data_IF_517551021006
#
_entry.id   IF_517551021006
#
_cell.length_a   1.000
_cell.length_b   1.000
_cell.length_c   1.000
_cell.angle_alpha   90.00
_cell.angle_beta   90.00
_cell.angle_gamma   90.00
#
_symmetry.space_group_name_H-M   'P 1'
#
loop_
_entity.id
_entity.type
_entity.pdbx_description
1 polymer ?
#
# COMPACT_ATOMS: atom_id res chain seq x y z
N UNK A 1 -3.45 -2.75 23.00
CA UNK A 1 -4.16 -2.51 22.29
C UNK A 1 -2.65 -3.44 21.01
N UNK A 2 -1.78 -3.35 20.62
CA UNK A 2 -0.90 -3.88 19.92
C UNK A 2 -0.86 -5.05 19.63
N UNK A 3 -0.73 -6.12 20.82
CA UNK A 3 -0.68 -7.17 20.83
C UNK A 3 -2.11 -8.04 20.58
N UNK A 4 -3.00 -7.50 20.84
CA UNK A 4 -4.65 -7.69 20.22
C UNK A 4 -4.40 -7.89 19.00
N UNK A 5 -4.37 -7.13 18.36
CA UNK A 5 -4.27 -6.74 17.00
C UNK A 5 -3.50 -7.96 15.92
N UNK A 6 -2.30 -7.99 16.60
CA UNK A 6 -0.87 -9.05 16.27
C UNK A 6 -1.60 -10.47 16.67
N UNK A 7 -2.27 -10.82 17.63
CA UNK A 7 -2.93 -12.10 17.77
C UNK A 7 -4.37 -12.42 16.93
N UNK A 8 -5.17 -11.22 16.44
CA UNK A 8 -5.93 -11.40 15.25
C UNK A 8 -5.47 -11.76 13.81
N UNK A 9 -4.51 -10.58 13.73
CA UNK A 9 -3.82 -11.26 12.09
C UNK A 9 -2.75 -12.49 12.44
N UNK A 10 -2.21 -13.17 13.09
CA UNK A 10 -1.95 -14.40 13.61
C UNK A 10 -2.72 -15.68 13.45
N UNK A 11 -4.52 -15.14 13.89
CA UNK A 11 -5.29 -16.45 13.71
C UNK A 11 -6.09 -16.63 12.39
N UNK A 12 -5.61 -15.52 11.44
CA UNK A 12 -5.95 -15.45 10.33
C UNK A 12 -5.30 -16.30 9.04
N UNK A 13 -4.00 -16.06 9.91
CA UNK A 13 -2.68 -17.25 8.45
C UNK A 13 -2.82 -18.45 8.13
N UNK A 14 -3.86 -19.61 9.21
CA UNK A 14 -4.10 -20.55 8.87
C UNK A 14 -5.14 -20.31 8.09
N UNK A 15 -6.46 -19.20 8.19
CA UNK A 15 -7.70 -19.29 7.48
C UNK A 15 -7.33 -18.39 6.17
N UNK A 16 -6.11 -18.11 5.91
CA UNK A 16 -5.24 -17.54 4.33
C UNK A 16 -4.97 -19.09 3.68
N UNK A 17 -4.53 -19.42 4.40
CA UNK A 17 -3.20 -20.44 3.73
C UNK A 17 -4.64 -21.93 3.04
N UNK A 18 -5.96 -21.98 4.15
CA UNK A 18 -7.02 -22.87 3.83
C UNK A 18 -7.57 -22.53 2.78
N UNK A 19 -8.08 -21.17 2.11
CA UNK A 19 -8.70 -20.38 1.23
C UNK A 19 -7.93 -20.48 -0.06
N UNK A 20 -6.04 -21.03 -0.02
CA UNK A 20 -5.38 -20.98 -0.90
C UNK A 20 -5.11 -19.08 -1.68
N UNK A 21 -5.03 -18.14 -0.87
CA UNK A 21 -4.97 -16.89 -0.47
C UNK A 21 -3.43 -16.40 -1.08
N UNK A 22 -3.23 -15.72 -2.11
CA UNK A 22 -1.67 -15.44 -2.56
C UNK A 22 -1.28 -14.45 -1.77
N UNK A 23 -1.95 -13.48 -0.89
CA UNK A 23 -1.36 -12.72 0.23
C UNK A 23 -2.71 -12.27 1.36
N UNK A 24 -1.89 -11.73 2.11
CA UNK A 24 -2.31 -11.10 3.52
C UNK A 24 -1.89 -10.08 3.05
N UNK A 25 -3.22 -8.71 3.27
CA UNK A 25 -2.59 -7.33 3.16
C UNK A 25 -2.98 -6.52 5.02
N UNK A 26 -2.32 -5.88 5.12
CA UNK A 26 -2.31 -4.36 6.09
C UNK A 26 -2.17 -3.45 5.56
N UNK A 27 -2.98 -2.60 6.09
CA UNK A 27 -2.23 -1.08 6.22
C UNK A 27 -1.84 -0.57 7.55
N UNK A 28 -0.82 0.11 7.62
CA UNK A 28 -0.12 0.44 9.09
C UNK A 28 -1.21 1.32 10.06
N UNK A 29 -0.59 2.13 11.00
CA UNK A 29 -1.18 2.72 12.01
C UNK A 29 -1.83 4.04 11.65
N UNK A 30 -2.91 4.90 11.51
CA UNK A 30 -3.26 5.71 11.24
C UNK A 30 -3.07 6.80 11.91
N UNK A 31 -1.78 7.67 11.81
CA UNK A 31 -1.28 8.70 12.99
C UNK A 31 -2.40 9.51 13.60
N UNK A 32 -3.65 10.11 12.75
CA UNK A 32 -4.40 11.13 13.34
C UNK A 32 -5.25 10.11 14.83
N UNK A 33 -5.39 9.15 14.40
CA UNK A 33 -6.04 7.89 15.47
C UNK A 33 -4.61 7.81 16.83
N UNK A 34 -4.10 8.58 16.65
CA UNK A 34 -3.13 8.14 17.86
C UNK A 34 -2.43 9.40 18.83
N UNK A 35 -3.13 10.00 19.02
CA UNK A 35 -2.59 11.34 20.00
C UNK A 35 -1.64 11.18 21.15
N UNK A 36 -0.18 12.18 21.14
CA UNK A 36 0.26 11.77 21.73
C UNK A 36 1.64 10.80 21.52
N UNK A 37 1.22 10.05 20.13
CA UNK A 37 2.48 9.25 19.67
C UNK A 37 3.02 9.82 18.51
N UNK A 38 4.56 9.64 18.56
CA UNK A 38 5.26 9.72 17.26
C UNK A 38 5.31 9.08 16.12
N UNK A 39 5.47 9.67 15.04
CA UNK A 39 5.65 8.53 13.87
C UNK A 39 6.74 7.58 14.08
N UNK A 40 7.72 7.70 14.79
CA UNK A 40 8.86 6.79 14.68
C UNK A 40 8.40 5.77 16.35
N UNK A 41 7.93 5.92 16.98
CA UNK A 41 7.65 4.92 17.97
C UNK A 41 6.19 4.10 17.07
N UNK A 42 5.44 4.36 16.35
CA UNK A 42 4.71 3.89 15.73
C UNK A 42 5.24 2.88 14.86
N UNK A 43 6.43 3.48 14.23
CA UNK A 43 6.86 2.53 13.34
C UNK A 43 7.73 1.89 14.01
N UNK A 44 8.56 2.05 15.26
CA UNK A 44 9.38 0.74 15.87
C UNK A 44 7.84 -0.12 16.76
N UNK A 45 6.74 0.31 16.90
CA UNK A 45 5.72 -0.44 17.48
C UNK A 45 5.06 -1.43 16.31
N UNK A 46 5.25 -1.14 14.87
CA UNK A 46 5.17 -2.05 13.44
C UNK A 46 6.11 -3.03 12.97
N UNK A 47 7.32 -2.38 13.81
CA UNK A 47 8.25 -3.24 13.04
C UNK A 47 8.74 -4.77 14.60
N UNK A 48 8.13 -4.28 15.58
CA UNK A 48 7.69 -5.18 16.18
C UNK A 48 6.59 -6.17 16.21
N UNK A 49 5.84 -5.73 15.52
CA UNK A 49 4.53 -6.47 15.35
C UNK A 49 4.80 -7.19 14.24
N UNK A 50 5.13 -6.98 13.33
CA UNK A 50 6.16 -7.83 11.77
C UNK A 50 6.92 -9.01 12.45
N UNK A 51 8.08 -8.66 13.40
CA UNK A 51 8.50 -9.57 13.70
C UNK A 51 8.10 -10.92 14.67
N UNK A 52 6.48 -10.34 15.14
CA UNK A 52 6.19 -11.55 15.45
C UNK A 52 4.80 -12.51 14.34
N UNK A 53 4.51 -11.33 13.36
CA UNK A 53 3.76 -11.98 12.25
C UNK A 53 4.65 -12.56 11.45
N UNK A 54 5.61 -12.13 11.11
CA UNK A 54 6.52 -12.45 9.81
C UNK A 54 7.24 -14.28 10.09
N UNK A 55 7.32 -14.81 11.33
CA UNK A 55 7.91 -16.09 11.04
C UNK A 55 6.66 -17.19 11.11
N UNK A 56 5.35 -16.69 11.37
CA UNK A 56 4.33 -17.41 10.90
C UNK A 56 3.82 -17.40 9.75
N UNK A 57 3.81 -16.27 8.67
CA UNK A 57 3.85 -16.41 7.62
C UNK A 57 4.79 -17.26 7.15
N UNK A 58 6.09 -17.26 7.49
CA UNK A 58 7.36 -17.85 6.76
C UNK A 58 6.69 -19.47 7.06
N UNK A 59 6.36 -20.07 7.91
CA UNK A 59 6.21 -21.66 8.18
C UNK A 59 5.19 -22.35 7.90
N UNK A 60 4.10 -21.08 7.66
CA UNK A 60 2.82 -21.53 6.63
C UNK A 60 2.73 -21.21 5.40
N UNK A 61 4.15 -20.63 4.76
CA UNK A 61 3.97 -20.01 3.53
C UNK A 61 2.70 -19.40 2.71
N UNK A 62 2.66 -17.84 3.99
CA UNK A 62 1.54 -16.82 3.55
C UNK A 62 2.37 -15.51 3.36
N UNK A 63 2.27 -15.14 1.62
CA UNK A 63 2.88 -13.86 2.11
C UNK A 63 2.51 -12.67 3.04
N UNK A 64 2.52 -11.53 3.24
CA UNK A 64 2.10 -10.58 4.00
C UNK A 64 2.66 -9.75 3.85
N UNK A 65 1.77 -8.78 2.88
CA UNK A 65 1.91 -7.09 2.41
C UNK A 65 1.52 -5.98 3.53
N UNK A 66 2.44 -4.93 3.29
CA UNK A 66 2.31 -3.96 4.05
C UNK A 66 2.02 -3.13 2.90
N UNK A 67 0.98 -2.10 3.50
CA UNK A 67 0.51 -1.01 2.57
C UNK A 67 1.42 0.98 2.93
N UNK A 68 1.45 1.57 2.05
CA UNK A 68 1.78 2.47 2.43
C UNK A 68 0.66 3.86 2.55
N UNK A 69 0.54 4.48 3.18
CA UNK A 69 -0.33 5.71 3.46
C UNK A 69 0.04 7.12 3.88
N UNK A 70 0.30 8.19 3.16
CA UNK A 70 0.80 9.60 3.32
C UNK A 70 0.74 9.80 4.73
N UNK A 71 -0.20 9.52 5.42
CA UNK A 71 -0.89 9.85 6.84
C UNK A 71 -0.79 8.92 7.78
N UNK A 72 0.01 7.51 8.01
CA UNK A 72 0.38 6.48 8.62
C UNK A 72 1.38 6.97 9.44
N UNK A 73 1.85 5.51 9.86
CA UNK A 73 3.17 5.51 10.34
C UNK A 73 4.22 4.68 9.59
N UNK A 74 3.68 4.39 8.08
CA UNK A 74 4.49 4.01 7.23
C UNK A 74 3.91 4.83 6.26
N UNK A 75 4.56 6.17 5.69
CA UNK A 75 4.04 7.00 4.48
C UNK A 75 4.79 7.51 3.87
N UNK A 76 5.56 7.11 3.41
CA UNK A 76 6.95 7.65 2.40
C UNK A 76 7.73 5.96 1.63
N UNK A 77 8.72 5.94 0.37
CA UNK A 77 8.89 5.28 0.60
C UNK A 77 10.15 5.02 0.61
N UNK A 78 10.77 6.12 1.54
CA UNK A 78 11.74 5.49 2.97
C UNK A 78 11.49 5.18 3.86
N UNK A 79 10.41 5.03 4.40
CA UNK A 79 9.49 4.15 5.54
C UNK A 79 9.41 2.94 4.81
N UNK A 80 8.75 3.01 3.60
CA UNK A 80 8.76 1.35 3.20
C UNK A 80 9.70 0.75 3.05
N UNK A 81 11.13 0.84 2.53
CA UNK A 81 12.46 0.76 2.28
C UNK A 81 12.83 0.34 4.01
N UNK A 82 12.72 1.29 4.90
CA UNK A 82 13.36 1.00 6.10
C UNK A 82 13.00 -0.66 6.79
N UNK A 83 11.53 -0.56 6.58
CA UNK A 83 10.61 -1.86 7.12
C UNK A 83 11.34 -2.74 6.11
N UNK A 84 11.11 -2.95 5.17
CA UNK A 84 11.74 -4.22 3.82
C UNK A 84 13.19 -4.73 4.38
N UNK A 85 14.07 -4.01 4.48
CA UNK A 85 15.39 -3.96 5.30
C UNK A 85 15.91 -4.32 6.51
N UNK A 86 15.09 -3.95 7.36
CA UNK A 86 14.76 -4.32 8.71
C UNK A 86 14.44 -5.33 8.74
N UNK A 87 13.04 -6.08 8.59
CA UNK A 87 12.60 -7.40 8.54
C UNK A 87 13.16 -8.30 7.98
N UNK A 88 13.97 -7.92 6.64
CA UNK A 88 14.36 -8.88 5.08
C UNK A 88 13.82 -10.17 5.38
N UNK A 89 12.74 -10.41 5.51
CA UNK A 89 11.57 -11.42 5.62
C UNK A 89 11.34 -11.64 4.04
N UNK A 90 11.41 -12.79 3.73
CA UNK A 90 11.36 -13.51 2.09
C UNK A 90 9.95 -13.19 2.68
N UNK A 91 8.91 -13.38 3.19
CA UNK A 91 7.21 -13.36 3.02
C UNK A 91 6.61 -11.97 2.97
N UNK A 92 7.40 -11.17 3.36
CA UNK A 92 7.30 -9.72 3.10
C UNK A 92 6.60 -8.84 2.03
N UNK A 93 6.01 -8.63 1.67
CA UNK A 93 5.47 -7.98 0.42
C UNK A 93 5.04 -6.62 0.37
N UNK A 94 4.35 -5.49 -0.44
CA UNK A 94 4.12 -4.58 -0.41
C UNK A 94 2.82 -4.67 -1.58
N UNK A 95 1.79 -3.72 -0.91
CA UNK A 95 0.71 -3.31 -1.61
C UNK A 95 0.81 -1.70 -2.30
N UNK A 96 1.12 -2.05 -3.59
CA UNK A 96 1.21 -0.29 -3.91
C UNK A 96 -0.46 0.39 -4.20
N UNK A 97 -0.86 1.03 -3.53
CA UNK A 97 -1.72 1.88 -3.54
C UNK A 97 -1.22 3.24 -4.04
N UNK A 98 -1.31 3.92 -5.46
CA UNK A 98 -0.63 4.69 -5.90
C UNK A 98 -1.20 5.82 -4.72
N UNK A 99 -2.69 5.86 -4.77
CA UNK A 99 -3.23 7.03 -4.01
C UNK A 99 -2.52 7.49 -2.44
N UNK A 100 -2.46 6.05 -2.23
CA UNK A 100 -2.05 6.36 -0.93
C UNK A 100 -0.62 6.64 -0.46
N UNK A 101 0.55 6.84 -1.55
CA UNK A 101 1.54 7.55 -1.83
C UNK A 101 1.49 9.02 -1.55
N UNK A 102 0.21 9.81 -2.13
CA UNK A 102 0.40 11.02 -2.77
C UNK A 102 -0.90 11.90 -1.67
N UNK A 103 0.01 12.66 -1.01
CA UNK A 103 -0.18 13.71 0.17
C UNK A 103 -0.53 14.82 -0.64
N UNK A 104 -0.94 16.08 0.19
CA UNK A 104 -1.37 17.58 -0.52
C UNK A 104 -0.17 17.96 -0.87
N UNK A 105 0.89 18.01 -0.19
CA UNK A 105 2.36 18.28 -0.52
C UNK A 105 2.75 17.46 -2.10
N UNK A 106 2.86 16.60 -2.56
CA UNK A 106 3.02 15.56 -3.54
C UNK A 106 1.90 15.22 -4.53
N UNK A 107 0.79 16.41 -4.94
CA UNK A 107 -0.29 16.67 -5.55
C UNK A 107 0.48 17.25 -7.25
N UNK A 108 1.30 17.74 -7.03
CA UNK A 108 2.03 17.26 -8.69
C UNK A 108 2.80 16.61 -9.21
N UNK A 109 2.57 16.23 -10.71
CA UNK A 109 2.77 15.06 -11.42
C UNK A 109 4.59 14.82 -10.82
N UNK A 110 5.09 16.10 -11.13
CA UNK A 110 6.75 15.85 -11.00
C UNK A 110 7.05 15.41 -9.30
N UNK A 111 6.14 15.60 -8.47
CA UNK A 111 6.87 15.45 -7.31
C UNK A 111 6.31 13.65 -6.93
N UNK A 112 4.92 13.12 -7.66
CA UNK A 112 4.45 11.64 -7.59
C UNK A 112 5.84 10.52 -8.71
N UNK A 113 6.40 11.30 -9.94
CA UNK A 113 7.09 11.23 -10.32
C UNK A 113 8.42 10.10 -9.94
N UNK A 114 8.50 11.32 -9.13
CA UNK A 114 9.64 11.36 -7.83
C UNK A 114 9.37 10.12 -6.71
N UNK A 115 8.25 10.00 -6.56
CA UNK A 115 7.71 8.73 -5.17
C UNK A 115 7.83 7.60 -6.35
N UNK A 116 7.06 6.98 -7.78
CA UNK A 116 7.63 6.17 -8.48
C UNK A 116 8.78 5.73 -9.03
N UNK A 117 9.58 6.64 -9.03
CA UNK A 117 10.88 6.25 -9.70
C UNK A 117 11.87 5.25 -8.06
N UNK A 118 11.31 6.22 -6.68
CA UNK A 118 11.65 5.50 -5.48
C UNK A 118 10.72 4.08 -5.40
N UNK A 119 9.79 3.92 -5.66
CA UNK A 119 9.16 2.84 -5.49
C UNK A 119 9.39 2.00 -6.41
N UNK A 120 9.54 2.29 -7.69
CA UNK A 120 10.13 1.35 -8.94
C UNK A 120 11.92 0.80 -8.30
N UNK A 121 12.56 1.88 -8.32
CA UNK A 121 14.41 1.09 -8.02
C UNK A 121 14.41 0.56 -6.75
N UNK A 122 13.94 0.76 -5.65
CA UNK A 122 14.26 0.35 -4.28
C UNK A 122 12.97 -0.92 -4.04
N UNK A 123 11.71 -1.30 -4.34
CA UNK A 123 11.39 -2.39 -4.07
C UNK A 123 10.29 -2.93 -4.66
N UNK A 124 10.44 -2.68 -6.19
CA UNK A 124 9.35 -2.91 -7.34
C UNK A 124 9.48 -4.26 -7.46
N UNK A 125 10.05 -5.05 -6.98
CA UNK A 125 10.19 -6.78 -6.93
C UNK A 125 9.28 -7.22 -6.11
N UNK A 126 9.09 -6.05 -5.11
CA UNK A 126 7.86 -6.51 -3.59
C UNK A 126 6.70 -6.30 -3.70
N UNK A 127 6.33 -5.74 -4.98
CA UNK A 127 4.82 -5.07 -5.04
C UNK A 127 3.86 -6.65 -5.14
N UNK A 128 2.88 -7.02 -4.45
CA UNK A 128 2.06 -8.12 -4.68
C UNK A 128 0.62 -8.00 -5.21
N UNK A 129 0.17 -6.38 -5.01
CA UNK A 129 -0.86 -6.01 -5.44
C UNK A 129 -0.83 -4.76 -6.08
N UNK A 130 -1.97 -3.95 -6.74
CA UNK A 130 -2.19 -2.46 -7.59
C UNK A 130 -3.44 -2.59 -6.26
N UNK A 131 -3.76 -1.41 -6.09
CA UNK A 131 -4.82 -0.99 -5.49
C UNK A 131 -5.18 0.63 -6.32
N UNK A 132 -6.36 0.99 -6.59
CA UNK A 132 -6.64 1.80 -7.44
C UNK A 132 -7.87 2.82 -6.57
N UNK A 133 -7.49 3.86 -6.17
CA UNK A 133 -8.42 4.97 -5.72
C UNK A 133 -9.22 6.29 -6.14
N UNK A 134 -9.50 7.02 -6.47
CA UNK A 134 -9.72 8.21 -6.74
C UNK A 134 -10.11 9.20 -5.50
N UNK A 135 -8.47 10.29 -5.81
CA UNK A 135 -8.46 11.22 -4.61
C UNK A 135 -8.46 12.52 -5.38
N UNK A 136 -8.58 13.50 -4.31
CA UNK A 136 -8.48 14.71 -4.51
C UNK A 136 -7.91 15.61 -3.50
N UNK A 137 -7.79 16.91 -3.49
CA UNK A 137 -7.38 17.96 -2.28
C UNK A 137 -8.09 19.06 -2.11
N UNK A 138 -9.02 19.51 -1.31
CA UNK A 138 -9.84 20.73 -0.99
C UNK A 138 -8.53 21.86 -0.70
N UNK A 139 -8.35 23.01 -1.47
CA UNK A 139 -7.23 24.21 -0.99
C UNK A 139 -6.91 24.33 0.92
N UNK A 140 -7.66 23.50 1.94
CA UNK A 140 -7.23 23.66 2.99
C UNK A 140 -6.12 22.25 3.23
N UNK A 141 -6.11 21.52 2.37
CA UNK A 141 -5.19 20.05 2.42
C UNK A 141 -6.55 18.45 2.61
N UNK A 142 -7.54 19.18 2.81
CA UNK A 142 -8.56 18.27 3.20
C UNK A 142 -8.75 16.85 2.31
N UNK A 143 -8.58 15.79 2.42
CA UNK A 143 -8.78 14.70 1.45
C UNK A 143 -10.20 14.59 1.01
N UNK A 144 -10.58 14.09 0.02
CA UNK A 144 -11.61 14.10 -1.11
C UNK A 144 -12.03 12.86 -1.87
N UNK A 145 -12.89 12.14 -1.48
CA UNK A 145 -12.67 10.75 -2.60
C UNK A 145 -13.47 11.21 -3.76
N UNK A 146 -12.71 11.25 -5.55
CA UNK A 146 -13.12 11.08 -6.77
C UNK A 146 -13.21 10.37 -7.69
N UNK A 147 -14.13 10.30 -9.06
CA UNK A 147 -13.59 9.10 -9.85
C UNK A 147 -12.05 8.72 -10.02
N UNK A 148 -11.55 7.74 -10.93
CA UNK A 148 -10.12 7.71 -11.04
C UNK A 148 -9.76 8.37 -12.25
N UNK A 149 -10.61 9.34 -13.06
CA UNK A 149 -10.21 10.40 -14.08
C UNK A 149 -10.24 11.30 -13.84
N UNK A 150 -10.84 12.17 -12.69
CA UNK A 150 -11.21 13.15 -11.86
C UNK A 150 -9.56 13.19 -10.78
N UNK A 151 -8.77 12.34 -10.16
CA UNK A 151 -7.98 11.79 -9.65
C UNK A 151 -6.90 12.82 -9.95
N UNK A 152 -5.95 13.39 -8.65
CA UNK A 152 -4.76 13.94 -8.47
C UNK A 152 -3.78 12.76 -8.88
N UNK A 153 -3.80 12.05 -8.78
CA UNK A 153 -3.16 10.45 -8.58
C UNK A 153 -2.28 10.85 -10.44
N UNK A 154 -1.19 10.60 -10.83
CA UNK A 154 -0.16 10.48 -11.77
C UNK A 154 -0.41 8.76 -12.23
N UNK A 155 -1.82 8.27 -12.24
CA UNK A 155 -1.35 7.04 -12.44
C UNK A 155 -0.74 6.55 -14.50
N UNK A 156 -0.25 7.32 -15.13
CA UNK A 156 0.07 7.38 -16.27
C UNK A 156 1.63 6.78 -15.59
N UNK A 157 2.43 7.54 -15.06
CA UNK A 157 3.87 7.47 -14.06
C UNK A 157 3.59 6.27 -13.78
N UNK A 158 2.91 5.82 -12.83
CA UNK A 158 2.71 5.04 -11.76
C UNK A 158 3.15 3.59 -12.83
N UNK A 159 1.91 3.73 -14.03
CA UNK A 159 1.54 2.29 -14.83
C UNK A 159 3.14 1.68 -15.42
N UNK A 160 3.67 3.13 -16.40
CA UNK A 160 5.06 2.98 -16.63
C UNK A 160 5.82 2.63 -15.58
N UNK A 161 6.27 2.94 -14.29
CA UNK A 161 6.96 2.16 -13.28
C UNK A 161 6.70 0.84 -13.22
N UNK A 162 5.91 0.61 -13.25
CA UNK A 162 5.36 -1.05 -12.92
C UNK A 162 5.75 -1.90 -14.54
N UNK A 163 5.49 -1.40 -15.45
CA UNK A 163 5.80 -1.66 -17.01
C UNK A 163 7.29 -2.28 -16.91
N UNK A 164 8.09 -2.13 -15.99
CA UNK A 164 9.52 -1.63 -15.87
C UNK A 164 10.02 -3.22 -15.00
N UNK A 165 8.77 -3.38 -14.28
CA UNK A 165 8.78 -4.44 -13.17
C UNK A 165 9.40 -5.95 -13.58
N UNK A 166 10.27 -7.04 -12.63
CA UNK A 166 9.99 -8.15 -13.67
C UNK A 166 8.73 -9.02 -13.51
N UNK A 167 7.57 -8.34 -12.32
CA UNK A 167 6.31 -9.17 -12.66
C UNK A 167 5.63 -9.27 -13.60
N UNK A 168 5.31 -10.53 -14.10
CA UNK A 168 4.63 -10.72 -15.27
C UNK A 168 2.76 -9.93 -15.73
N UNK A 169 2.48 -10.54 -14.01
CA UNK A 169 0.98 -9.68 -13.67
C UNK A 169 0.82 -9.71 -12.72
N UNK A 170 0.06 -8.35 -11.75
CA UNK A 170 -0.62 -7.96 -10.46
C UNK A 170 -2.19 -7.60 -10.48
N UNK A 171 -2.18 -8.36 -9.90
CA UNK A 171 -3.96 -8.56 -8.92
C UNK A 171 -3.98 -7.02 -9.18
N UNK A 172 -5.44 -6.66 -9.46
CA UNK A 172 -5.36 -4.89 -9.19
C UNK A 172 -6.99 -4.63 -8.62
N UNK A 173 -7.10 -4.35 -7.26
CA UNK A 173 -8.29 -3.83 -6.65
C UNK A 173 -8.65 -2.97 -6.94
N UNK A 174 -9.74 -2.19 -7.08
CA UNK A 174 -10.52 -0.87 -7.16
C UNK A 174 -11.20 -0.84 -5.78
N UNK A 175 -10.25 -0.14 -4.59
CA UNK A 175 -10.86 0.41 -3.59
C UNK A 175 -11.85 1.60 -3.30
N UNK A 176 -12.43 1.50 -2.61
CA UNK A 176 -13.55 2.88 -2.65
C UNK A 176 -14.50 2.55 -3.67
N UNK A 177 -14.74 1.71 -4.30
CA UNK A 177 -15.38 1.73 -5.70
C UNK A 177 -16.93 2.56 -5.41
N UNK A 178 -17.55 3.09 -5.91
CA UNK A 178 -19.02 3.87 -5.98
C UNK A 178 -19.25 2.80 -7.42
N UNK A 179 -20.34 2.37 -6.98
CA UNK A 179 -21.25 1.68 -7.96
C UNK A 179 -21.91 2.58 -9.72
N UNK A 180 -21.95 3.28 -8.68
CA UNK A 180 -22.46 4.30 -9.84
C UNK A 180 -20.97 4.95 -11.08
N UNK A 181 -20.11 4.65 -10.67
CA UNK A 181 -18.99 5.11 -11.35
C UNK A 181 -18.16 3.44 -11.53
N UNK A 182 -18.45 2.46 -11.15
CA UNK A 182 -17.83 1.36 -11.29
C UNK A 182 -17.29 1.29 -13.20
N UNK A 183 -18.36 1.36 -14.19
CA UNK A 183 -18.18 1.35 -15.48
C UNK A 183 -17.08 2.26 -16.18
N UNK A 184 -17.17 3.13 -15.63
CA UNK A 184 -15.59 4.27 -16.50
C UNK A 184 -14.54 4.24 -15.52
N UNK A 185 -14.82 3.66 -14.30
CA UNK A 185 -13.45 3.91 -13.56
C UNK A 185 -12.74 2.72 -14.25
N UNK A 186 -13.91 1.11 -14.29
CA UNK A 186 -13.31 -0.09 -15.02
C UNK A 186 -12.77 0.63 -16.73
N UNK A 187 -13.71 1.27 -17.32
CA UNK A 187 -13.04 1.72 -18.66
C UNK A 187 -11.59 2.53 -18.31
N UNK A 188 -11.50 3.42 -17.75
CA UNK A 188 -10.34 4.06 -17.39
C UNK A 188 -8.66 3.00 -16.95
N UNK A 189 -9.40 1.99 -15.72
CA UNK A 189 -8.37 1.00 -15.12
C UNK A 189 -7.64 0.16 -16.89
N UNK A 190 -8.65 -0.12 -17.68
CA UNK A 190 -8.30 -0.78 -19.00
C UNK A 190 -7.38 -0.13 -20.16
N UNK A 191 -7.41 1.27 -19.80
CA UNK A 191 -6.27 2.10 -20.49
C UNK A 191 -4.99 1.90 -19.87
N UNK A 192 -4.65 1.08 -18.95
CA UNK A 192 -3.04 1.04 -18.35
C UNK A 192 -3.24 -0.80 -18.36
N UNK A 193 -3.98 -1.37 -18.75
CA UNK A 193 -3.80 -3.05 -18.67
C UNK A 193 -2.65 -3.01 -20.17
N UNK A 194 -2.68 -4.54 -19.65
CA UNK A 194 -1.50 -5.07 -21.12
C UNK A 194 -2.60 -5.97 -21.64
#
# INVERSE_FOLDING_TARGET
KRRAEVAKVLSQIPVARALGAGCMGSETTNMAKQPGVTRKEAQEALLRSLGEILPACEEQGVLFAVECVYYHAMNTPEAVRMVLDTMASPNLRVICDFANYVGPEAASVDAQRRIWDKVGSWYGDKITAIHFKGQNFQPDGTLYSTSLEDSCVDYAGGFEMLRQMPQASLPVLREEAVPARAASDLAFMRRFAY
#
